data_IF_284296251095
#
_entry.id   IF_284296251095
#
_cell.length_a   1.000
_cell.length_b   1.000
_cell.length_c   1.000
_cell.angle_alpha   90.00
_cell.angle_beta   90.00
_cell.angle_gamma   90.00
#
_symmetry.space_group_name_H-M   'P 1'
#
loop_
_entity.id
_entity.type
_entity.pdbx_description
1 polymer ?
#
# COMPACT_ATOMS: atom_id res chain seq x y z
N UNK A 1 -30.49 -47.27 24.96
CA UNK A 1 -29.25 -48.58 24.69
C UNK A 1 -30.06 -49.42 24.09
N UNK A 2 -29.88 -49.62 22.56
CA UNK A 2 -30.00 -50.68 21.72
C UNK A 2 -31.11 -51.08 21.27
N UNK A 3 -31.45 -50.64 19.90
CA UNK A 3 -31.23 -51.74 19.13
C UNK A 3 -30.98 -51.30 17.96
N UNK A 4 -30.36 -51.17 16.38
CA UNK A 4 -30.70 -51.97 15.49
C UNK A 4 -29.51 -52.42 14.76
N UNK A 5 -29.07 -53.64 13.96
CA UNK A 5 -28.40 -54.22 13.65
C UNK A 5 -27.76 -53.94 12.37
N UNK A 6 -26.65 -54.12 12.05
CA UNK A 6 -25.93 -54.53 10.51
C UNK A 6 -26.37 -54.64 9.54
N UNK A 7 -26.37 -54.03 8.51
CA UNK A 7 -26.14 -54.97 7.23
C UNK A 7 -24.48 -54.24 6.48
N UNK A 8 -23.88 -54.79 5.99
CA UNK A 8 -22.73 -55.02 5.48
C UNK A 8 -22.56 -55.86 4.11
N UNK A 9 -21.94 -54.59 3.28
CA UNK A 9 -21.12 -55.78 2.02
C UNK A 9 -21.07 -54.43 1.44
N UNK A 10 -20.14 -53.49 0.60
CA UNK A 10 -19.09 -54.07 -0.07
C UNK A 10 -18.69 -54.17 -1.53
N UNK A 11 -17.35 -53.27 -2.08
CA UNK A 11 -16.80 -53.44 -3.54
C UNK A 11 -17.42 -52.30 -4.52
N UNK A 12 -16.10 -51.45 -4.27
CA UNK A 12 -15.14 -51.28 -5.35
C UNK A 12 -15.41 -51.27 -6.89
N UNK A 13 -15.09 -50.81 -7.64
CA UNK A 13 -14.45 -50.91 -8.70
C UNK A 13 -14.30 -49.43 -9.71
N UNK A 14 -13.60 -49.18 -10.69
CA UNK A 14 -12.39 -49.32 -10.28
C UNK A 14 -12.26 -48.16 -12.35
N UNK A 15 -10.93 -47.31 -12.45
CA UNK A 15 -10.36 -47.31 -13.20
C UNK A 15 -10.92 -45.91 -14.32
N UNK A 16 -10.08 -44.68 -14.58
CA UNK A 16 -8.62 -44.76 -15.21
C UNK A 16 -8.31 -43.61 -16.23
N UNK A 17 -7.42 -42.67 -15.95
CA UNK A 17 -6.91 -41.78 -16.51
C UNK A 17 -5.30 -42.01 -17.13
N UNK A 18 -4.82 -42.85 -18.34
CA UNK A 18 -3.32 -43.04 -19.02
C UNK A 18 -2.45 -41.64 -19.38
N UNK A 19 -2.15 -41.74 -19.16
CA UNK A 19 -0.77 -40.77 -19.71
C UNK A 19 -0.38 -41.58 -21.06
N UNK A 20 -0.10 -40.92 -22.02
CA UNK A 20 0.49 -40.68 -23.43
C UNK A 20 1.53 -40.29 -23.36
N UNK A 21 2.53 -41.09 -23.81
CA UNK A 21 3.73 -40.95 -24.07
C UNK A 21 4.49 -41.72 -25.54
N UNK A 22 4.63 -41.62 -26.68
CA UNK A 22 5.74 -42.28 -27.53
C UNK A 22 5.54 -41.05 -28.47
N UNK A 23 6.80 -40.59 -29.06
CA UNK A 23 7.99 -40.70 -29.85
C UNK A 23 7.61 -41.17 -31.32
N UNK A 24 7.96 -40.27 -31.91
CA UNK A 24 8.42 -40.43 -33.69
C UNK A 24 9.29 -39.40 -34.14
N UNK A 25 10.94 -39.49 -34.07
CA UNK A 25 11.53 -39.14 -35.38
C UNK A 25 11.64 -38.57 -36.26
N UNK A 26 12.80 -37.65 -36.04
CA UNK A 26 13.97 -37.15 -36.87
C UNK A 26 13.35 -35.84 -38.06
N UNK A 27 13.33 -35.09 -38.39
CA UNK A 27 13.93 -34.00 -39.89
C UNK A 27 14.88 -33.12 -39.25
N UNK A 28 15.87 -33.41 -39.89
CA UNK A 28 16.62 -32.30 -39.56
C UNK A 28 16.85 -31.11 -40.39
N UNK A 29 16.66 -29.85 -40.27
CA UNK A 29 17.10 -28.72 -41.05
C UNK A 29 17.13 -27.00 -39.74
N UNK A 30 18.76 -26.75 -39.98
CA UNK A 30 19.13 -25.62 -39.95
C UNK A 30 19.30 -25.10 -39.02
N UNK A 31 20.36 -24.95 -38.49
CA UNK A 31 21.46 -23.70 -37.86
C UNK A 31 21.26 -22.02 -38.37
N UNK A 32 20.63 -21.06 -38.13
CA UNK A 32 20.99 -19.97 -38.62
C UNK A 32 21.32 -18.64 -37.26
N UNK A 33 22.38 -18.89 -36.62
CA UNK A 33 23.02 -17.75 -35.66
C UNK A 33 23.05 -16.51 -36.47
N UNK A 34 22.27 -15.43 -36.06
CA UNK A 34 22.62 -13.93 -36.45
C UNK A 34 21.97 -13.09 -34.95
N UNK A 35 23.41 -13.08 -34.27
CA UNK A 35 23.91 -11.88 -33.31
C UNK A 35 23.83 -10.77 -34.29
N UNK A 36 23.33 -9.20 -33.80
CA UNK A 36 23.85 -8.06 -33.63
C UNK A 36 23.28 -7.47 -34.99
N UNK A 37 22.99 -6.19 -33.97
CA UNK A 37 22.47 -5.16 -32.52
C UNK A 37 21.89 -3.92 -33.70
N UNK A 38 20.54 -3.18 -32.54
CA UNK A 38 20.44 -2.11 -32.92
C UNK A 38 19.78 -1.48 -31.34
N UNK A 39 21.32 -1.25 -30.65
CA UNK A 39 20.83 0.64 -30.55
C UNK A 39 20.05 1.18 -29.52
N UNK A 40 20.73 1.12 -28.02
CA UNK A 40 20.10 1.46 -26.78
C UNK A 40 20.34 3.04 -26.40
N UNK A 41 19.07 3.45 -27.18
CA UNK A 41 19.18 5.12 -26.97
C UNK A 41 17.92 5.48 -26.14
N UNK A 42 17.43 5.83 -24.76
CA UNK A 42 16.44 6.68 -24.39
C UNK A 42 15.38 6.29 -24.36
N UNK A 43 14.98 6.20 -23.08
CA UNK A 43 14.08 6.68 -22.10
C UNK A 43 14.28 6.22 -20.99
N UNK A 44 15.06 6.82 -20.25
CA UNK A 44 14.76 7.13 -18.56
C UNK A 44 13.60 7.96 -18.15
N UNK A 45 12.83 7.39 -18.13
CA UNK A 45 11.51 8.01 -17.50
C UNK A 45 9.92 6.85 -17.06
N UNK A 46 10.73 5.64 -16.85
CA UNK A 46 9.55 5.02 -16.77
C UNK A 46 9.59 3.91 -15.76
N UNK A 47 10.13 4.10 -14.51
CA UNK A 47 10.81 3.24 -13.71
C UNK A 47 9.94 4.16 -12.40
N UNK A 48 9.15 4.59 -11.83
CA UNK A 48 8.68 5.18 -11.10
C UNK A 48 7.01 4.30 -10.46
N UNK A 49 6.80 3.39 -11.67
CA UNK A 49 5.55 2.62 -10.95
C UNK A 49 5.93 1.31 -10.60
N UNK A 50 6.99 0.61 -10.51
CA UNK A 50 7.33 -0.37 -9.88
C UNK A 50 7.33 -0.39 -8.26
N UNK A 51 6.29 -0.72 -8.04
CA UNK A 51 5.63 -0.88 -6.42
C UNK A 51 4.18 -0.54 -6.10
N UNK A 52 3.55 0.52 -6.97
CA UNK A 52 2.04 0.21 -6.17
C UNK A 52 1.22 -1.10 -6.90
N UNK A 53 1.45 -1.31 -5.69
CA UNK A 53 0.67 -2.85 -5.55
C UNK A 53 -0.95 -1.74 -5.24
N UNK A 54 -1.69 -2.81 -5.81
CA UNK A 54 -3.33 -2.22 -5.90
C UNK A 54 -3.56 -2.65 -4.54
N UNK A 55 -4.10 -1.38 -3.86
CA UNK A 55 -4.40 -1.77 -2.29
C UNK A 55 -6.32 -2.06 -2.36
N UNK A 56 -6.43 -3.16 -1.64
CA UNK A 56 -7.76 -3.75 -1.73
C UNK A 56 -8.81 -3.16 -0.74
N UNK A 57 -8.27 -1.80 -0.44
CA UNK A 57 -8.46 -1.11 0.50
C UNK A 57 -9.51 0.39 0.15
N UNK A 58 -9.20 0.59 -1.23
CA UNK A 58 -9.76 1.88 -1.81
C UNK A 58 -8.73 2.02 -3.68
N UNK A 59 -9.94 2.51 -3.96
CA UNK A 59 -9.39 2.29 -5.58
C UNK A 59 -8.76 2.59 -6.28
N UNK A 60 -7.56 2.44 -7.12
CA UNK A 60 -6.63 3.37 -7.96
C UNK A 60 -7.03 4.81 -7.92
N UNK A 61 -6.20 5.52 -7.33
CA UNK A 61 -5.84 7.07 -7.58
C UNK A 61 -5.10 7.38 -8.83
N UNK A 62 -4.02 6.78 -9.08
CA UNK A 62 -3.18 7.07 -10.33
C UNK A 62 -3.70 8.16 -11.26
N UNK A 63 -4.79 7.70 -11.57
CA UNK A 63 -5.24 8.69 -13.33
C UNK A 63 -5.58 9.74 -12.61
N UNK A 64 -5.79 10.11 -10.63
CA UNK A 64 -6.83 11.57 -10.81
C UNK A 64 -5.67 12.40 -10.20
N UNK A 65 -5.43 13.58 -11.05
CA UNK A 65 -4.49 14.46 -11.27
C UNK A 65 -5.31 15.97 -11.24
N UNK A 66 -6.73 16.41 -11.19
CA UNK A 66 -7.29 17.83 -11.22
C UNK A 66 -8.27 17.13 -9.92
N UNK A 67 -8.59 18.08 -8.92
CA UNK A 67 -9.61 18.14 -8.39
C UNK A 67 -11.04 18.18 -8.96
N UNK A 68 -11.51 17.33 -8.17
CA UNK A 68 -12.59 16.79 -9.15
C UNK A 68 -12.97 15.86 -9.90
N UNK A 69 -11.97 15.79 -10.08
CA UNK A 69 -11.88 13.87 -11.33
C UNK A 69 -12.12 12.94 -9.80
N UNK A 70 -13.00 11.91 -10.92
CA UNK A 70 -13.66 10.86 -9.87
C UNK A 70 -13.10 9.46 -10.86
N UNK A 71 -12.55 8.80 -10.00
CA UNK A 71 -12.57 6.77 -10.48
C UNK A 71 -13.34 6.36 -9.48
N UNK A 72 -13.43 5.02 -10.19
CA UNK A 72 -14.47 3.99 -9.80
C UNK A 72 -13.73 2.69 -10.34
N UNK A 73 -13.61 1.71 -9.50
CA UNK A 73 -13.38 0.20 -9.30
C UNK A 73 -14.03 -0.65 -8.66
N UNK A 74 -13.77 -1.81 -8.12
CA UNK A 74 -14.24 -3.06 -7.33
C UNK A 74 -14.43 -2.76 -5.99
N UNK A 75 -13.59 -2.06 -5.75
CA UNK A 75 -13.20 -1.30 -3.84
C UNK A 75 -14.14 -0.06 -3.80
N UNK A 76 -14.70 0.81 -4.77
CA UNK A 76 -15.68 1.94 -4.96
C UNK A 76 -15.31 2.77 -5.37
N UNK A 77 -16.00 4.12 -5.06
CA UNK A 77 -15.49 5.31 -5.81
C UNK A 77 -14.79 6.25 -5.13
N UNK A 78 -14.22 7.35 -5.49
CA UNK A 78 -12.85 7.99 -5.62
C UNK A 78 -13.38 9.33 -5.91
N UNK A 79 -13.34 10.71 -5.58
CA UNK A 79 -13.14 11.78 -6.09
C UNK A 79 -11.91 12.97 -5.57
N UNK A 80 -11.36 13.77 -6.15
CA UNK A 80 -10.24 14.15 -6.00
C UNK A 80 -10.37 15.65 -5.18
N UNK A 81 -10.38 15.53 -3.99
CA UNK A 81 -10.67 17.05 -3.00
C UNK A 81 -9.58 17.92 -3.17
N UNK A 82 -8.38 17.71 -2.64
CA UNK A 82 -7.54 18.23 -2.77
C UNK A 82 -6.14 17.20 -3.43
N UNK A 83 -4.86 18.05 -3.88
CA UNK A 83 -3.76 17.69 -3.89
C UNK A 83 -2.29 18.15 -3.40
N UNK A 84 -1.75 17.97 -3.07
CA UNK A 84 -0.09 18.65 -2.51
C UNK A 84 1.06 18.03 -3.80
N UNK A 85 1.70 18.87 -4.21
CA UNK A 85 2.87 19.10 -4.83
C UNK A 85 4.20 18.11 -3.94
N UNK A 86 3.93 18.37 -2.93
CA UNK A 86 4.29 18.18 -1.57
C UNK A 86 5.25 16.94 -1.96
N UNK A 87 6.85 16.69 -2.46
CA UNK A 87 7.58 15.64 -2.75
C UNK A 87 8.84 15.57 -2.25
N UNK A 88 9.17 15.58 -0.38
CA UNK A 88 10.28 15.86 -0.19
C UNK A 88 10.82 14.67 0.71
N UNK A 89 12.08 15.00 0.96
CA UNK A 89 13.17 14.07 1.75
C UNK A 89 13.84 14.35 2.82
N UNK A 90 13.09 13.85 3.72
CA UNK A 90 13.99 14.42 5.04
C UNK A 90 14.69 13.09 6.17
N UNK A 91 15.78 13.63 6.38
CA UNK A 91 16.63 13.01 6.88
C UNK A 91 16.74 12.95 8.79
N UNK A 92 16.36 11.84 9.32
CA UNK A 92 15.68 11.74 10.58
C UNK A 92 16.82 10.76 11.49
N UNK A 93 17.94 11.09 11.42
CA UNK A 93 19.29 10.43 12.03
C UNK A 93 19.27 9.48 10.89
N UNK A 94 19.51 7.85 11.01
CA UNK A 94 20.01 7.04 10.43
C UNK A 94 18.63 6.29 9.22
N UNK A 95 17.43 7.28 9.36
CA UNK A 95 16.56 7.12 8.61
C UNK A 95 16.21 8.07 7.43
N UNK A 96 16.21 7.40 5.89
CA UNK A 96 15.47 8.24 5.14
C UNK A 96 14.07 8.23 4.90
N UNK A 97 13.72 9.66 4.83
CA UNK A 97 11.55 9.56 5.23
C UNK A 97 11.51 10.66 3.97
N UNK A 98 10.51 9.91 2.32
CA UNK A 98 10.00 10.43 1.42
C UNK A 98 8.79 10.27 1.33
N UNK A 99 8.17 11.99 1.53
CA UNK A 99 7.22 11.60 1.49
C UNK A 99 6.46 12.29 0.50
N UNK A 100 5.24 11.72 -0.49
CA UNK A 100 4.99 12.18 -2.02
C UNK A 100 3.36 11.65 -2.31
N UNK A 101 3.41 12.27 -2.93
CA UNK A 101 1.64 11.66 -3.61
C UNK A 101 0.70 11.74 -2.64
N UNK A 102 0.41 13.28 -2.27
CA UNK A 102 -0.58 13.77 -0.69
C UNK A 102 -1.84 14.12 -1.49
N UNK A 103 -2.91 13.35 -1.00
CA UNK A 103 -3.97 13.45 -1.35
C UNK A 103 -5.38 14.09 -0.70
N UNK A 104 -6.43 14.23 -1.20
CA UNK A 104 -7.49 14.27 -0.51
C UNK A 104 -8.67 14.15 -1.15
N UNK A 105 -9.49 12.59 -0.59
CA UNK A 105 -10.21 12.51 -1.34
C UNK A 105 -11.77 11.85 -0.66
N UNK A 106 -12.96 12.15 -1.53
CA UNK A 106 -14.21 11.44 -0.89
C UNK A 106 -13.93 9.92 -1.43
N UNK A 107 -14.78 9.19 -0.69
CA UNK A 107 -14.30 8.01 -0.43
C UNK A 107 -15.68 7.35 -0.73
N UNK A 108 -16.87 6.29 -1.97
CA UNK A 108 -18.03 5.95 -1.12
C UNK A 108 -17.50 4.31 -1.46
N UNK A 109 -17.04 3.36 -0.07
CA UNK A 109 -16.58 2.54 -0.40
C UNK A 109 -17.44 1.45 -1.25
N UNK A 110 -16.94 0.20 -1.71
CA UNK A 110 -17.86 -1.07 -2.25
C UNK A 110 -18.53 -1.33 -1.35
N UNK A 111 -19.92 -2.55 -1.17
CA UNK A 111 -20.38 -2.76 -0.19
C UNK A 111 -19.74 -3.59 0.89
N UNK A 112 -18.89 -4.22 0.50
CA UNK A 112 -18.38 -5.73 0.96
C UNK A 112 -17.02 -5.05 1.69
N UNK A 113 -16.80 -3.57 1.86
CA UNK A 113 -15.62 -2.95 2.48
C UNK A 113 -16.41 -2.44 3.35
N UNK A 114 -17.64 -1.50 3.95
CA UNK A 114 -18.52 -1.16 4.49
C UNK A 114 -17.99 -1.22 6.11
N UNK A 115 -18.21 -2.99 6.15
CA UNK A 115 -17.81 -3.37 7.50
C UNK A 115 -16.30 -2.92 8.56
N UNK A 116 -15.62 -2.81 7.28
CA UNK A 116 -14.08 -2.86 7.13
C UNK A 116 -14.02 -1.24 7.89
N UNK A 117 -14.91 -0.61 7.61
CA UNK A 117 -14.37 1.26 7.68
C UNK A 117 -15.39 1.25 8.76
N UNK A 118 -16.28 0.41 9.50
CA UNK A 118 -16.66 0.53 10.51
C UNK A 118 -15.44 0.97 11.94
N UNK A 119 -14.14 0.26 11.36
CA UNK A 119 -13.43 0.53 12.44
C UNK A 119 -12.86 2.01 12.28
N UNK A 120 -12.88 3.13 11.67
CA UNK A 120 -12.40 4.24 10.77
C UNK A 120 -13.37 5.07 10.66
N UNK A 121 -14.71 4.83 10.31
CA UNK A 121 -15.41 6.53 10.08
C UNK A 121 -16.71 6.14 10.98
N UNK A 122 -17.03 7.40 11.07
CA UNK A 122 -18.52 7.62 11.68
C UNK A 122 -19.33 7.67 10.72
N UNK A 123 -19.30 7.99 9.24
CA UNK A 123 -20.14 7.47 8.27
C UNK A 123 -19.53 6.02 7.16
N UNK A 124 -19.43 5.29 7.80
CA UNK A 124 -18.69 4.06 6.60
C UNK A 124 -19.49 3.77 5.32
N UNK A 125 -20.34 4.78 4.83
CA UNK A 125 -20.69 4.90 3.23
C UNK A 125 -20.26 5.88 2.82
N UNK A 126 -19.91 7.02 2.82
CA UNK A 126 -19.44 8.14 2.55
C UNK A 126 -18.76 8.72 3.47
N UNK A 127 -17.60 9.28 3.36
CA UNK A 127 -16.22 9.55 3.94
C UNK A 127 -15.34 10.69 3.39
N UNK A 128 -14.66 11.16 3.81
CA UNK A 128 -13.17 11.54 3.25
C UNK A 128 -12.06 11.26 3.83
N UNK A 129 -10.90 11.38 2.85
CA UNK A 129 -9.49 10.34 3.25
C UNK A 129 -8.69 11.10 3.32
N UNK A 130 -7.16 11.38 3.92
CA UNK A 130 -6.15 11.82 3.12
C UNK A 130 -5.11 10.56 3.24
N UNK A 131 -4.69 10.11 1.87
CA UNK A 131 -3.56 9.40 1.26
C UNK A 131 -2.27 10.18 1.21
N UNK A 132 -1.27 9.43 1.82
CA UNK A 132 0.18 9.53 1.80
C UNK A 132 0.89 8.60 1.23
N UNK A 133 2.16 8.65 -0.11
CA UNK A 133 2.74 7.93 -0.17
C UNK A 133 3.79 8.13 0.51
N UNK A 134 4.71 7.15 1.26
CA UNK A 134 6.03 7.37 1.97
C UNK A 134 6.92 6.00 1.34
N UNK A 135 8.31 6.62 1.31
CA UNK A 135 9.36 6.17 1.10
C UNK A 135 10.20 6.06 2.69
N UNK A 136 10.55 4.78 3.28
CA UNK A 136 11.38 4.91 4.27
C UNK A 136 12.60 3.99 4.12
N UNK A 137 13.88 4.41 4.61
CA UNK A 137 14.93 3.26 4.41
C UNK A 137 15.89 3.52 5.40
N UNK A 138 15.95 3.06 5.79
CA UNK A 138 17.38 3.04 6.74
C UNK A 138 18.95 2.78 6.38
N UNK A 139 19.35 3.92 6.56
CA UNK A 139 20.59 4.51 6.27
C UNK A 139 22.13 3.39 6.95
N UNK A 140 21.57 3.06 8.04
CA UNK A 140 22.44 2.61 9.15
C UNK A 140 22.78 1.03 9.06
N UNK A 141 23.82 0.77 9.91
CA UNK A 141 24.25 -0.74 10.07
C UNK A 141 23.77 -1.47 10.96
N UNK A 142 22.99 -1.64 11.33
CA UNK A 142 22.04 -1.70 12.13
C UNK A 142 20.66 -2.02 12.46
N UNK A 143 19.55 -2.70 13.17
CA UNK A 143 18.36 -2.50 12.89
C UNK A 143 17.47 -1.42 13.73
N UNK A 144 16.66 -0.15 13.19
CA UNK A 144 16.02 0.49 13.92
C UNK A 144 14.38 0.27 13.74
N UNK A 145 13.47 0.83 14.80
CA UNK A 145 12.40 1.04 14.82
C UNK A 145 12.35 2.12 14.45
N UNK A 146 11.05 2.43 13.33
CA UNK A 146 10.50 3.69 13.48
C UNK A 146 9.09 3.40 12.76
N UNK A 147 8.23 5.04 12.86
CA UNK A 147 7.11 4.99 12.15
C UNK A 147 6.99 6.59 11.65
N UNK A 148 6.69 6.30 9.91
CA UNK A 148 6.83 7.72 9.34
C UNK A 148 5.41 8.32 9.68
N UNK A 149 4.49 8.06 10.07
CA UNK A 149 3.32 9.09 10.72
C UNK A 149 3.52 8.21 12.10
N UNK A 150 3.74 8.76 13.94
CA UNK A 150 3.41 8.52 15.08
C UNK A 150 1.57 9.29 14.94
N UNK A 151 2.11 10.67 14.79
CA UNK A 151 0.88 11.48 14.77
C UNK A 151 0.31 12.05 13.45
N UNK A 152 -0.93 12.17 12.91
CA UNK A 152 -1.38 13.54 11.72
C UNK A 152 -2.17 14.14 12.17
N UNK A 153 -1.79 15.56 11.94
CA UNK A 153 -3.00 16.60 12.23
C UNK A 153 -3.54 17.25 11.41
N UNK A 154 -4.68 17.57 11.13
CA UNK A 154 -5.06 18.53 10.11
C UNK A 154 -5.65 19.86 9.87
N UNK A 155 -4.87 21.01 9.66
CA UNK A 155 -5.00 22.48 10.31
C UNK A 155 -6.15 22.68 11.09
N UNK A 156 -7.44 22.18 11.01
CA UNK A 156 -7.87 22.22 11.95
C UNK A 156 -8.50 21.53 13.12
N UNK A 157 -7.25 21.11 13.51
CA UNK A 157 -7.08 20.06 14.83
C UNK A 157 -7.18 18.59 14.71
N UNK A 158 -8.21 17.75 13.89
CA UNK A 158 -7.91 16.42 13.81
C UNK A 158 -7.19 15.87 13.49
N UNK A 159 -6.90 15.11 14.41
CA UNK A 159 -5.97 13.72 14.89
C UNK A 159 -6.05 12.52 14.76
N UNK A 160 -4.93 11.78 14.06
CA UNK A 160 -5.09 9.87 13.87
C UNK A 160 -3.89 9.80 13.98
N UNK A 161 -3.78 8.85 14.73
CA UNK A 161 -2.54 7.48 15.21
C UNK A 161 -2.41 6.52 14.63
N UNK A 162 -1.18 6.30 13.98
CA UNK A 162 -1.00 5.29 13.80
C UNK A 162 -1.74 4.20 13.57
N UNK A 163 -2.55 3.68 14.45
CA UNK A 163 -4.06 2.73 14.30
C UNK A 163 -4.62 2.72 13.35
N UNK A 164 -4.77 4.34 13.36
CA UNK A 164 -5.82 4.97 12.38
C UNK A 164 -5.63 4.87 10.73
N UNK A 165 -4.38 4.18 10.45
CA UNK A 165 -4.09 4.05 8.32
C UNK A 165 -4.90 2.82 8.05
N UNK A 166 -5.85 2.80 7.45
CA UNK A 166 -6.59 1.71 7.03
C UNK A 166 -5.76 0.98 5.40
N UNK A 167 -4.98 1.71 5.26
CA UNK A 167 -4.26 0.93 3.86
C UNK A 167 -3.39 -0.33 4.11
N UNK A 168 -2.70 -0.28 5.83
CA UNK A 168 -2.13 -1.46 6.64
C UNK A 168 -1.00 -1.89 5.79
N UNK A 169 -0.47 -1.20 4.97
CA UNK A 169 0.64 -1.95 4.48
C UNK A 169 1.99 -1.86 4.95
N UNK A 170 1.93 -2.06 6.42
CA UNK A 170 3.27 -2.19 7.35
C UNK A 170 4.72 -0.99 7.28
N UNK A 171 4.07 0.16 7.34
CA UNK A 171 5.11 0.74 6.76
C UNK A 171 5.70 1.23 8.57
N UNK A 172 5.72 0.67 9.65
CA UNK A 172 6.18 1.02 10.99
C UNK A 172 6.42 -0.15 11.18
N UNK A 173 7.59 0.19 12.25
CA UNK A 173 7.73 -1.09 12.80
C UNK A 173 9.45 -0.81 12.68
N UNK A 174 10.11 -2.41 13.06
CA UNK A 174 11.69 -2.40 12.65
C UNK A 174 12.04 -2.63 11.03
N UNK A 175 13.08 -1.51 10.89
CA UNK A 175 14.20 -1.84 9.80
C UNK A 175 15.01 -2.36 10.02
N UNK A 176 15.35 -3.79 9.05
CA UNK A 176 16.84 -4.35 9.30
C UNK A 176 17.95 -3.32 8.07
N UNK A 177 19.33 -3.27 8.74
CA UNK A 177 20.30 -2.53 7.80
C UNK A 177 19.82 -2.51 6.21
N UNK A 178 19.94 -1.27 5.68
CA UNK A 178 19.76 -0.96 4.57
C UNK A 178 18.44 -1.50 4.03
N UNK A 179 17.24 -1.53 4.97
CA UNK A 179 16.05 -1.75 4.53
C UNK A 179 15.24 -1.00 3.94
N UNK A 180 14.75 -1.11 3.20
CA UNK A 180 13.81 0.51 2.23
C UNK A 180 12.15 -0.55 2.44
N UNK A 181 11.12 0.35 2.90
CA UNK A 181 9.66 0.17 2.24
C UNK A 181 9.30 1.31 1.82
N UNK A 182 8.47 1.04 0.77
CA UNK A 182 7.64 1.78 0.41
C UNK A 182 6.25 1.61 0.22
N UNK A 183 4.75 2.34 0.64
CA UNK A 183 3.64 2.32 0.43
C UNK A 183 2.91 3.24 0.36
N UNK A 184 1.51 2.78 1.22
CA UNK A 184 0.45 4.27 0.84
C UNK A 184 0.07 3.93 2.37
N UNK A 185 -0.08 5.15 3.32
CA UNK A 185 -0.71 5.52 3.98
C UNK A 185 -2.01 6.53 4.50
N UNK A 186 -3.43 5.91 4.63
CA UNK A 186 -4.52 6.71 4.74
C UNK A 186 -5.36 6.63 6.07
N UNK A 187 -5.88 7.74 6.37
CA UNK A 187 -6.13 8.49 7.72
C UNK A 187 -7.85 9.20 7.25
N UNK A 188 -8.93 8.44 7.57
CA UNK A 188 -10.51 9.00 7.25
C UNK A 188 -10.53 9.90 8.27
N UNK A 189 -11.08 11.09 7.41
CA UNK A 189 -10.92 12.38 8.29
C UNK A 189 -12.45 12.55 8.86
N UNK A 190 -12.66 11.85 9.99
CA UNK A 190 -13.66 12.20 10.65
C UNK A 190 -14.59 13.69 10.91
N UNK A 191 -14.05 14.77 11.32
CA UNK A 191 -14.42 16.00 11.86
C UNK A 191 -13.57 17.26 10.76
N UNK A 192 -12.67 16.60 10.49
CA UNK A 192 -12.34 17.68 9.63
C UNK A 192 -13.36 18.85 8.11
N UNK A 193 -13.31 19.42 8.87
CA UNK A 193 -13.64 20.37 7.02
C UNK A 193 -12.63 20.76 6.56
N UNK A 194 -13.13 20.21 5.10
CA UNK A 194 -12.34 20.70 3.91
C UNK A 194 -12.45 21.62 3.48
N UNK A 195 -13.42 22.91 3.59
CA UNK A 195 -12.87 24.25 2.92
C UNK A 195 -11.74 25.13 4.21
N UNK A 196 -11.69 24.64 5.53
CA UNK A 196 -10.61 24.74 6.06
C UNK A 196 -8.86 24.31 6.23
N UNK A 197 -9.04 23.08 5.67
CA UNK A 197 -7.72 22.13 5.59
C UNK A 197 -7.19 22.98 4.07
N UNK A 198 -5.90 23.49 5.01
CA UNK A 198 -4.74 23.97 3.85
C UNK A 198 -3.77 23.61 4.53
N UNK A 199 -3.62 22.57 5.36
CA UNK A 199 -2.23 21.65 5.36
C UNK A 199 -2.69 20.58 6.10
N UNK A 200 -2.02 19.57 6.56
CA UNK A 200 -1.54 18.53 7.27
C UNK A 200 -0.06 18.55 8.02
N UNK A 201 -0.23 18.24 9.26
CA UNK A 201 0.94 18.41 9.79
C UNK A 201 1.31 16.53 10.08
N UNK A 202 2.36 15.90 10.24
CA UNK A 202 2.94 14.72 10.44
C UNK A 202 4.18 14.54 11.08
N UNK A 203 3.81 14.22 12.40
CA UNK A 203 4.99 13.71 13.57
C UNK A 203 5.28 12.30 12.80
N UNK A 204 6.68 12.20 13.00
CA UNK A 204 7.08 10.93 13.04
C UNK A 204 7.37 10.50 13.88
N UNK A 205 7.66 9.13 14.43
CA UNK A 205 8.07 8.64 15.75
C UNK A 205 10.01 8.93 15.97
N UNK A 206 10.13 8.65 16.95
CA UNK A 206 11.51 8.90 17.44
C UNK A 206 11.95 7.57 16.20
N UNK A 207 13.33 7.81 15.94
CA UNK A 207 13.78 6.62 15.76
C UNK A 207 14.26 5.63 17.03
N UNK A 208 13.67 4.06 16.87
CA UNK A 208 14.56 3.43 18.40
C UNK A 208 16.13 2.48 17.98
N UNK A 209 16.33 2.41 18.92
CA UNK A 209 17.11 0.55 18.71
C UNK A 209 16.40 -0.39 19.13
N UNK A 210 16.70 -1.60 18.98
CA UNK A 210 16.22 -2.68 19.50
C UNK A 210 15.76 -2.91 20.93
N UNK A 211 16.45 -1.87 21.70
CA UNK A 211 15.77 -1.92 23.13
C UNK A 211 14.80 -0.64 23.64
N UNK A 212 14.45 -0.13 21.77
CA UNK A 212 13.61 1.15 22.50
C UNK A 212 13.99 2.04 22.97
N UNK A 213 15.28 2.07 22.95
CA UNK A 213 16.17 3.58 23.49
C UNK A 213 15.70 4.96 22.69
N UNK A 214 16.20 5.80 22.11
CA UNK A 214 15.78 6.58 21.43
C UNK A 214 17.03 7.02 20.74
N UNK A 215 17.53 6.66 19.68
CA UNK A 215 18.94 6.99 18.71
C UNK A 215 18.75 8.67 18.23
N UNK A 216 17.82 8.97 17.79
CA UNK A 216 17.30 10.36 17.18
C UNK A 216 15.26 10.89 17.62
N UNK A 217 15.39 12.39 17.96
CA UNK A 217 14.27 12.44 17.96
C UNK A 217 13.36 12.64 16.26
N UNK A 218 12.25 12.27 16.35
CA UNK A 218 11.54 12.51 15.59
C UNK A 218 11.04 13.81 14.87
N UNK A 219 10.34 13.91 13.60
CA UNK A 219 10.50 15.26 13.28
C UNK A 219 9.07 15.51 12.78
N UNK A 220 8.63 17.05 12.54
CA UNK A 220 7.41 17.14 12.31
C UNK A 220 7.41 18.17 10.83
N UNK A 221 7.00 17.42 10.05
CA UNK A 221 6.66 17.87 8.50
C UNK A 221 5.05 18.42 8.23
N UNK A 222 4.90 19.74 7.48
CA UNK A 222 3.82 20.42 7.16
C UNK A 222 3.91 20.15 5.23
N UNK A 223 2.64 19.56 5.47
CA UNK A 223 2.16 19.59 3.51
C UNK A 223 1.43 20.48 3.82
N UNK A 224 1.40 21.42 2.99
CA UNK A 224 0.03 22.38 2.61
C UNK A 224 -0.81 21.92 1.46
N UNK A 225 -1.86 22.18 1.43
CA UNK A 225 -2.33 22.17 0.03
C UNK A 225 -3.08 23.29 -0.60
#
# INVERSE_FOLDING_TARGET
>A
MKHVLIILCTASLFLGGCANNANQQAGSQTENTTTVTKEDETNADQNENKGLIDSPQAPDDSSLTEVGQTYQDADGSITLKASSDFNEKTTIGDVELTVSDVKVMAYAPSPDLIDFFHGYSNDETEFNYVKIRIHVKNTSDKTVNFAPVSTLETSDGEKKGFDDDFYLENLYGDYASGEEKTGQLGFVLNTTDLEQLNAITIQTSDVFDKKEETLTKGQSITVPF
#
